data_IF_120718634701
#
_entry.id   IF_120718634701
#
_cell.length_a   1.000
_cell.length_b   1.000
_cell.length_c   1.000
_cell.angle_alpha   90.00
_cell.angle_beta   90.00
_cell.angle_gamma   90.00
#
_symmetry.space_group_name_H-M   'P 1'
#
loop_
_entity.id
_entity.type
_entity.pdbx_description
1 polymer ?
#
# COMPACT_ATOMS: atom_id res chain seq x y z
N UNK A 1 29.27 9.52 -31.53
CA UNK A 1 29.53 8.76 -30.17
C UNK A 1 27.68 8.90 -29.52
N UNK A 2 26.74 8.27 -30.05
CA UNK A 2 25.30 8.24 -29.22
C UNK A 2 25.51 8.03 -27.76
N UNK A 3 25.08 8.73 -27.10
CA UNK A 3 24.71 8.88 -25.66
C UNK A 3 23.90 8.05 -25.71
N UNK A 4 23.74 5.94 -24.86
CA UNK A 4 23.05 5.76 -24.18
C UNK A 4 22.21 5.97 -23.67
N UNK A 5 21.10 6.02 -23.93
CA UNK A 5 19.69 6.26 -23.03
C UNK A 5 19.99 6.20 -21.59
N UNK A 6 19.99 7.01 -20.49
CA UNK A 6 20.94 6.90 -19.00
C UNK A 6 19.30 5.87 -18.99
N UNK A 7 19.20 4.90 -18.14
CA UNK A 7 18.26 3.83 -17.86
C UNK A 7 18.05 4.65 -16.55
N UNK A 8 16.82 5.05 -17.04
CA UNK A 8 15.70 5.36 -15.52
C UNK A 8 15.69 4.90 -14.28
N UNK A 9 16.33 5.09 -13.23
CA UNK A 9 16.53 3.57 -11.98
C UNK A 9 15.12 3.51 -11.50
N UNK A 10 14.92 1.79 -11.60
CA UNK A 10 13.66 1.91 -11.34
C UNK A 10 12.93 2.11 -9.69
N UNK A 11 11.74 3.08 -9.81
CA UNK A 11 11.13 2.95 -8.59
C UNK A 11 11.34 1.66 -7.12
N UNK A 12 11.73 2.54 -6.37
CA UNK A 12 11.50 1.80 -4.90
C UNK A 12 9.81 2.20 -4.20
N UNK A 13 9.08 1.35 -3.60
CA UNK A 13 8.23 1.14 -3.06
C UNK A 13 7.81 1.11 -1.42
N UNK A 14 7.61 2.35 -0.82
CA UNK A 14 7.70 2.01 0.39
C UNK A 14 6.21 1.76 0.78
N UNK A 15 5.70 1.08 1.55
CA UNK A 15 4.34 0.54 1.48
C UNK A 15 3.78 1.36 2.96
N UNK A 16 2.97 2.07 3.29
CA UNK A 16 2.62 2.95 4.59
C UNK A 16 1.28 2.11 5.15
N UNK A 17 1.20 1.18 5.77
CA UNK A 17 -0.36 0.76 5.90
C UNK A 17 -0.68 0.02 7.39
N UNK A 18 -1.91 0.24 7.42
CA UNK A 18 -2.52 -0.82 8.67
C UNK A 18 -2.83 -2.17 8.34
N UNK A 19 -2.31 -3.51 9.16
CA UNK A 19 -2.45 -4.34 8.82
C UNK A 19 -4.06 -4.79 8.82
N UNK A 20 -4.35 -5.04 7.25
CA UNK A 20 -5.73 -5.52 6.98
C UNK A 20 -5.50 -5.93 5.30
N UNK A 21 -6.90 -5.75 5.10
CA UNK A 21 -6.95 -6.72 3.18
C UNK A 21 -6.46 -5.68 2.50
N UNK A 22 -6.27 -4.77 2.72
CA UNK A 22 -5.83 -3.36 1.05
C UNK A 22 -4.23 -3.80 1.15
N UNK A 23 -3.67 -4.18 2.63
CA UNK A 23 -2.02 -3.94 2.67
C UNK A 23 -2.15 -5.10 2.10
N UNK A 24 -2.96 -6.53 1.92
CA UNK A 24 -2.59 -7.69 1.17
C UNK A 24 -2.73 -7.31 -0.32
N UNK A 25 -3.84 -6.55 -1.14
CA UNK A 25 -3.93 -6.39 -1.75
C UNK A 25 -2.51 -5.67 -2.80
N UNK A 26 -2.62 -4.38 -1.59
CA UNK A 26 -1.44 -3.43 -2.18
C UNK A 26 -0.11 -4.68 -2.40
N UNK A 27 0.05 -4.72 -1.34
CA UNK A 27 1.30 -5.84 -1.75
C UNK A 27 1.72 -6.85 -2.20
N UNK A 28 0.61 -7.45 -2.33
CA UNK A 28 0.63 -8.57 -3.66
C UNK A 28 0.44 -7.96 -5.38
N UNK A 29 -0.16 -6.76 -5.52
CA UNK A 29 -0.02 -5.98 -6.36
C UNK A 29 1.50 -6.02 -6.87
N UNK A 30 1.97 -5.07 -6.53
CA UNK A 30 2.95 -4.71 -5.83
C UNK A 30 4.30 -5.49 -6.68
N UNK A 31 3.90 -6.68 -6.08
CA UNK A 31 4.95 -7.92 -6.04
C UNK A 31 4.38 -8.37 -7.60
N UNK A 32 3.23 -8.30 -8.05
CA UNK A 32 3.10 -9.11 -8.96
C UNK A 32 3.11 -8.42 -10.47
N UNK A 33 3.48 -6.85 -10.13
CA UNK A 33 4.10 -5.72 -11.43
C UNK A 33 5.32 -5.98 -11.61
N UNK A 34 6.17 -6.59 -10.77
CA UNK A 34 7.54 -7.45 -10.32
C UNK A 34 8.42 -5.76 -9.80
N UNK A 35 7.24 -4.59 -9.19
CA UNK A 35 7.91 -3.92 -8.28
C UNK A 35 8.88 -4.02 -7.03
N UNK A 36 9.84 -3.20 -7.20
CA UNK A 36 10.75 -3.27 -5.81
C UNK A 36 10.24 -2.89 -4.49
N UNK A 37 9.79 -3.30 -3.50
CA UNK A 37 9.23 -2.94 -2.51
C UNK A 37 10.31 -2.63 -1.50
N UNK A 38 10.89 -1.95 -1.24
CA UNK A 38 12.25 -1.75 -0.20
C UNK A 38 12.02 -1.34 1.73
N UNK A 39 10.53 -1.70 1.60
CA UNK A 39 9.93 -1.82 3.15
C UNK A 39 8.44 -1.49 3.57
N UNK A 40 7.92 -2.26 4.85
CA UNK A 40 6.40 -1.71 4.52
C UNK A 40 6.41 -0.67 5.83
N UNK A 41 6.00 0.34 6.20
CA UNK A 41 5.64 0.57 8.09
C UNK A 41 4.33 0.17 7.85
N UNK A 42 4.50 0.30 9.45
CA UNK A 42 2.73 -0.21 10.16
C UNK A 42 2.12 1.18 10.40
N UNK A 43 1.25 1.92 9.93
CA UNK A 43 0.91 3.07 9.70
C UNK A 43 -0.12 3.64 11.29
N UNK A 44 -0.35 2.38 12.18
CA UNK A 44 -1.01 3.05 13.38
C UNK A 44 -0.09 3.26 14.52
N UNK A 45 -0.54 3.28 15.45
CA UNK A 45 0.29 3.42 16.95
C UNK A 45 0.16 1.51 17.09
N UNK A 46 1.16 1.32 16.97
CA UNK A 46 1.71 -0.05 17.54
C UNK A 46 2.55 -0.25 18.58
N UNK A 47 2.02 -0.34 19.57
CA UNK A 47 2.42 -0.42 21.04
C UNK A 47 3.72 -1.72 21.09
N UNK A 48 2.76 -2.68 20.71
CA UNK A 48 2.69 -4.20 20.79
C UNK A 48 3.20 -5.01 19.73
N UNK A 49 3.72 -4.16 18.73
CA UNK A 49 4.01 -4.33 17.29
C UNK A 49 3.39 -5.53 16.70
N UNK A 50 1.93 -5.37 17.05
CA UNK A 50 1.16 -6.52 16.47
C UNK A 50 0.58 -5.86 15.36
N UNK A 51 0.87 -4.95 14.75
CA UNK A 51 0.66 -4.96 13.13
C UNK A 51 1.73 -5.26 12.60
N UNK A 52 2.90 -4.44 13.47
CA UNK A 52 4.21 -4.87 12.39
C UNK A 52 4.68 -6.47 12.22
N UNK A 53 4.07 -7.10 12.96
CA UNK A 53 3.90 -8.65 13.41
C UNK A 53 2.99 -9.19 12.07
N UNK A 54 2.12 -9.10 11.68
CA UNK A 54 1.10 -9.37 11.41
C UNK A 54 1.12 -8.71 9.73
N UNK A 55 1.79 -7.65 9.48
CA UNK A 55 2.36 -7.40 8.02
C UNK A 55 4.16 -8.43 7.80
N UNK A 56 4.22 -8.55 8.69
CA UNK A 56 6.04 -9.71 8.48
C UNK A 56 5.00 -11.04 7.92
N UNK A 57 4.19 -11.66 8.82
CA UNK A 57 3.43 -12.51 8.43
C UNK A 57 2.63 -12.70 7.04
N UNK A 58 1.94 -11.41 6.72
CA UNK A 58 1.36 -11.15 5.73
C UNK A 58 2.83 -11.02 4.43
N UNK A 59 3.58 -10.63 4.60
CA UNK A 59 5.14 -10.69 3.48
C UNK A 59 5.51 -11.63 3.28
N UNK A 60 5.46 -12.59 4.57
CA UNK A 60 6.26 -13.70 4.07
C UNK A 60 5.02 -14.76 3.11
N UNK A 61 3.80 -14.86 4.07
CA UNK A 61 2.87 -15.68 2.88
C UNK A 61 3.20 -15.21 1.54
N UNK A 62 4.15 -13.83 1.15
CA UNK A 62 3.77 -13.89 -0.43
C UNK A 62 4.79 -14.12 -0.81
N UNK A 63 5.89 -14.68 0.16
CA UNK A 63 7.22 -14.89 -0.35
C UNK A 63 8.15 -13.71 0.12
N UNK A 64 7.86 -12.31 0.19
CA UNK A 64 8.33 -11.26 0.33
C UNK A 64 9.50 -10.80 1.51
N UNK A 65 9.94 -12.00 2.20
CA UNK A 65 10.93 -12.04 3.42
C UNK A 65 11.98 -11.20 3.26
N UNK A 66 12.28 -10.61 2.62
CA UNK A 66 13.69 -9.85 2.27
C UNK A 66 13.14 -8.38 2.65
N UNK A 67 11.92 -8.01 2.43
CA UNK A 67 11.38 -6.46 2.83
C UNK A 67 10.89 -6.45 3.99
N UNK A 68 11.82 -5.39 5.09
CA UNK A 68 12.08 -4.68 6.17
C UNK A 68 10.63 -4.22 6.41
N UNK A 69 9.80 -4.80 7.84
CA UNK A 69 8.75 -4.31 8.08
C UNK A 69 8.96 -3.62 9.47
N UNK A 70 8.61 -2.29 9.24
CA UNK A 70 9.09 -1.45 10.65
C UNK A 70 7.77 -0.98 11.41
N UNK A 71 8.03 -1.28 12.75
CA UNK A 71 6.60 -0.57 13.38
C UNK A 71 6.48 0.87 13.11
N UNK A 72 5.46 1.05 13.43
CA UNK A 72 4.93 3.21 13.73
C UNK A 72 5.97 3.97 14.72
N UNK A 73 6.44 2.87 15.80
CA UNK A 73 6.86 3.69 16.85
C UNK A 73 8.31 2.62 17.34
N UNK A 74 8.89 3.26 17.98
CA UNK A 74 10.07 2.60 19.19
C UNK A 74 9.31 2.27 20.15
N UNK A 75 8.89 1.27 20.08
CA UNK A 75 9.12 -0.12 21.32
C UNK A 75 10.14 -0.66 21.77
N UNK A 76 9.89 -1.31 22.46
CA UNK A 76 10.90 -2.03 23.04
C UNK A 76 10.36 -3.47 23.10
N UNK A 77 11.45 -4.54 22.70
CA UNK A 77 10.89 -5.79 22.06
C UNK A 77 10.56 -6.48 23.53
N UNK A 78 8.84 -6.97 23.05
CA UNK A 78 8.33 -7.81 23.97
C UNK A 78 9.02 -9.07 23.80
N UNK A 79 9.93 -9.58 25.20
CA UNK A 79 9.93 -11.11 24.68
C UNK A 79 9.26 -12.32 24.36
N UNK A 80 7.94 -11.85 24.48
CA UNK A 80 6.92 -12.62 24.16
C UNK A 80 6.26 -13.43 22.91
N UNK A 81 6.18 -14.15 22.80
CA UNK A 81 5.74 -14.84 21.41
C UNK A 81 4.24 -14.05 20.91
N UNK A 82 4.51 -13.22 19.73
CA UNK A 82 3.28 -12.50 19.69
C UNK A 82 2.13 -13.40 18.97
N UNK A 83 0.68 -13.36 19.37
CA UNK A 83 -0.45 -14.09 18.97
C UNK A 83 -0.44 -13.95 17.50
N UNK A 84 -1.45 -15.11 17.19
CA UNK A 84 -1.15 -15.78 16.17
C UNK A 84 -1.81 -14.40 15.22
N UNK A 85 -1.35 -13.68 14.28
CA UNK A 85 -1.63 -12.71 13.10
C UNK A 85 -3.09 -13.09 12.15
N UNK A 86 -3.86 -12.21 12.40
CA UNK A 86 -4.93 -12.85 12.18
C UNK A 86 -5.87 -11.44 11.29
N UNK A 87 -6.18 -11.43 10.02
CA UNK A 87 -6.83 -10.59 9.12
C UNK A 87 -8.15 -10.82 8.75
N UNK A 88 -9.09 -9.98 9.10
CA UNK A 88 -10.77 -10.80 8.77
C UNK A 88 -10.66 -11.99 9.05
N UNK A 89 -10.21 -12.86 10.43
CA UNK A 89 -10.65 -13.59 10.51
C UNK A 89 -10.24 -14.91 10.01
N UNK A 90 -9.40 -14.36 9.49
CA UNK A 90 -8.45 -15.28 8.86
C UNK A 90 -6.11 -15.15 9.65
N UNK A 91 -6.17 -16.26 9.96
CA UNK A 91 -4.90 -16.59 10.11
C UNK A 91 -3.68 -16.59 9.80
N UNK A 92 -3.02 -15.71 9.56
CA UNK A 92 -2.31 -16.02 8.52
C UNK A 92 -1.00 -17.17 9.20
N UNK A 93 -0.32 -17.38 7.87
CA UNK A 93 1.11 -18.96 8.22
C UNK A 93 2.03 -17.81 8.85
N UNK A 94 3.10 -18.37 10.10
CA UNK A 94 3.91 -17.15 10.62
C UNK A 94 5.41 -17.47 9.87
N UNK A 95 5.69 -15.86 9.79
CA UNK A 95 7.34 -15.82 8.71
C UNK A 95 8.58 -16.03 9.47
N UNK A 96 9.14 -16.43 8.76
CA UNK A 96 10.51 -16.35 9.99
C UNK A 96 11.07 -15.19 9.98
N UNK A 97 10.63 -14.22 9.01
CA UNK A 97 11.44 -12.61 9.11
C UNK A 97 10.84 -12.30 10.42
N UNK A 98 11.87 -11.21 10.47
CA UNK A 98 11.78 -10.50 11.71
C UNK A 98 11.27 -8.98 11.67
N UNK A 99 10.45 -8.52 12.83
CA UNK A 99 10.24 -7.28 12.12
C UNK A 99 11.39 -6.25 13.08
N UNK A 100 11.70 -5.21 12.34
CA UNK A 100 12.79 -4.38 12.68
C UNK A 100 12.80 -3.61 13.95
N UNK A 101 13.64 -2.92 13.88
CA UNK A 101 13.49 -2.29 16.02
C UNK A 101 12.90 -1.06 15.30
N UNK A 102 13.16 -0.06 14.10
CA UNK A 102 13.98 1.15 13.54
C UNK A 102 12.27 1.70 12.97
N UNK A 103 11.50 2.12 13.82
CA UNK A 103 10.50 2.94 13.56
C UNK A 103 10.54 3.49 11.83
N UNK A 104 9.43 3.35 11.28
CA UNK A 104 8.66 3.29 9.91
C UNK A 104 9.24 4.73 9.52
N UNK A 105 9.11 5.88 10.54
CA UNK A 105 8.97 7.18 9.78
C UNK A 105 11.08 7.10 9.71
N UNK A 106 11.50 6.27 10.78
CA UNK A 106 13.19 7.13 10.39
C UNK A 106 13.64 6.14 9.03
N UNK A 107 13.23 4.58 9.11
CA UNK A 107 13.18 4.32 8.27
C UNK A 107 12.95 4.89 6.70
N UNK A 108 12.07 5.48 6.47
CA UNK A 108 11.75 5.87 5.53
C UNK A 108 12.51 7.57 5.14
N UNK A 109 12.79 8.01 6.11
CA UNK A 109 13.99 9.41 5.70
C UNK A 109 14.96 8.68 5.66
N UNK A 110 15.57 7.36 6.26
CA UNK A 110 16.88 6.63 5.84
C UNK A 110 16.72 6.56 4.32
N UNK A 111 15.84 5.55 3.81
CA UNK A 111 15.81 4.70 2.31
C UNK A 111 15.42 6.03 1.63
N UNK A 112 15.14 7.01 1.96
CA UNK A 112 14.92 8.65 0.68
C UNK A 112 16.16 8.83 0.40
N UNK A 113 17.11 9.24 1.83
CA UNK A 113 18.16 9.57 1.50
C UNK A 113 19.12 8.53 0.76
N UNK A 114 19.43 7.49 0.98
CA UNK A 114 19.75 6.48 0.74
C UNK A 114 19.86 6.34 -1.11
N UNK A 115 17.93 6.69 -1.49
CA UNK A 115 17.80 6.67 -2.92
C UNK A 115 17.01 7.62 -3.18
N UNK A 116 17.66 9.04 -3.37
CA UNK A 116 17.04 10.52 -4.17
C UNK A 116 16.19 10.02 -4.63
N UNK A 117 14.89 10.36 -4.90
CA UNK A 117 13.95 11.07 -6.05
C UNK A 117 13.85 9.73 -6.44
N UNK A 118 13.94 8.69 -5.63
CA UNK A 118 13.64 7.00 -6.32
C UNK A 118 12.43 6.13 -5.44
N UNK A 119 12.18 6.85 -4.15
CA UNK A 119 10.60 6.13 -3.21
C UNK A 119 9.76 6.76 -3.76
N UNK A 120 8.95 6.08 -3.48
CA UNK A 120 7.04 6.09 -3.84
C UNK A 120 6.68 5.42 -2.89
N UNK A 121 6.08 6.68 -2.20
CA UNK A 121 4.99 5.94 -0.88
C UNK A 121 3.82 5.49 -1.57
N UNK A 122 3.44 4.22 -0.88
CA UNK A 122 1.98 4.03 -0.94
C UNK A 122 1.26 4.43 0.55
N UNK A 123 0.39 4.90 0.89
CA UNK A 123 0.04 5.15 2.31
C UNK A 123 -1.39 4.43 1.76
N UNK A 124 -1.80 3.81 2.98
CA UNK A 124 -2.84 3.12 3.20
C UNK A 124 -3.63 3.07 4.42
N UNK A 125 -3.13 4.46 5.39
CA UNK A 125 -3.47 4.74 6.99
C UNK A 125 -2.96 6.39 6.92
N UNK A 126 -2.81 7.06 7.95
CA UNK A 126 -2.82 8.26 8.08
C UNK A 126 -1.51 8.54 8.16
N UNK A 127 -1.46 9.63 7.58
CA UNK A 127 -0.11 10.88 7.05
C UNK A 127 1.25 10.80 8.54
N UNK A 128 0.81 10.26 9.60
CA UNK A 128 1.60 10.33 10.99
C UNK A 128 3.09 10.01 10.46
N UNK A 129 3.20 8.91 9.63
CA UNK A 129 4.66 7.66 9.91
C UNK A 129 5.13 9.37 8.82
N UNK A 130 5.02 9.86 7.78
CA UNK A 130 5.26 10.78 6.86
C UNK A 130 5.77 11.84 7.38
N UNK A 131 4.23 12.60 8.39
CA UNK A 131 4.67 13.47 9.32
C UNK A 131 6.16 13.53 9.85
N UNK A 132 6.52 12.31 10.45
CA UNK A 132 7.35 12.32 11.10
C UNK A 132 8.28 12.07 10.77
N UNK A 133 8.91 11.77 9.55
CA UNK A 133 9.85 11.34 8.54
C UNK A 133 9.91 13.18 8.14
N UNK A 134 9.04 13.49 7.69
CA UNK A 134 9.30 15.20 7.35
C UNK A 134 9.81 16.26 8.77
N UNK A 135 9.27 15.84 9.83
CA UNK A 135 10.26 16.13 11.62
C UNK A 135 11.85 15.81 11.25
N UNK A 136 11.93 14.70 11.34
CA UNK A 136 13.02 14.15 11.22
C UNK A 136 14.48 14.24 9.81
N UNK A 137 13.57 14.61 9.15
CA UNK A 137 14.60 14.83 7.73
C UNK A 137 14.00 16.13 7.20
N UNK A 138 14.29 17.53 6.66
CA UNK A 138 13.57 18.84 6.13
C UNK A 138 13.76 18.71 4.57
N UNK A 139 15.03 17.52 4.47
CA UNK A 139 14.87 17.49 2.65
C UNK A 139 14.10 16.44 2.40
N UNK A 140 13.21 15.61 3.24
CA UNK A 140 12.40 14.46 2.95
C UNK A 140 11.48 14.92 1.60
N UNK A 141 11.16 15.84 1.19
CA UNK A 141 9.92 16.45 -0.07
C UNK A 141 10.73 16.40 -1.02
N UNK A 142 12.25 16.63 -1.32
CA UNK A 142 12.54 16.73 -2.43
C UNK A 142 13.66 15.50 -3.28
N UNK A 143 13.97 14.53 -1.61
CA UNK A 143 13.98 12.73 -1.73
C UNK A 143 13.39 12.02 -2.02
N UNK A 144 11.74 12.27 -2.12
CA UNK A 144 11.02 11.54 -2.44
C UNK A 144 10.57 11.38 -4.12
N UNK A 145 10.50 10.74 -4.21
CA UNK A 145 9.36 10.55 -6.03
C UNK A 145 7.99 10.88 -6.22
N UNK A 146 7.27 10.50 -4.87
CA UNK A 146 6.07 11.26 -4.60
C UNK A 146 5.34 9.82 -4.15
N UNK A 147 4.10 10.32 -3.24
CA UNK A 147 3.07 10.18 -2.61
C UNK A 147 1.86 9.68 -2.85
N UNK A 148 1.10 8.22 -2.64
CA UNK A 148 -0.30 7.96 -3.02
C UNK A 148 -0.90 7.78 -1.92
N UNK A 149 -1.71 8.64 -1.38
CA UNK A 149 -2.26 8.45 -0.43
C UNK A 149 -3.69 7.66 -0.32
N UNK A 150 -4.47 6.86 -0.11
CA UNK A 150 -5.80 6.36 0.09
C UNK A 150 -6.29 6.95 1.32
N UNK A 151 -7.44 7.50 1.07
CA UNK A 151 -7.90 8.76 2.63
C UNK A 151 -9.44 8.77 2.18
N UNK A 152 -10.17 9.02 3.30
CA UNK A 152 -11.58 8.87 3.67
C UNK A 152 -11.90 10.51 3.34
N UNK A 153 -10.82 11.20 3.92
CA UNK A 153 -10.97 12.74 3.82
C UNK A 153 -9.94 13.29 3.70
N UNK A 154 -9.32 14.80 3.01
CA UNK A 154 -8.16 15.31 2.06
C UNK A 154 -8.20 16.27 3.49
N UNK A 155 -9.05 16.71 4.22
CA UNK A 155 -8.37 17.51 5.90
C UNK A 155 -8.59 17.15 7.15
N UNK A 156 -8.68 16.06 6.84
CA UNK A 156 -8.85 15.18 8.38
C UNK A 156 -7.37 14.61 8.88
N UNK A 157 -7.16 14.16 7.75
CA UNK A 157 -6.00 12.98 8.18
C UNK A 157 -4.70 13.52 7.79
N UNK A 158 -4.03 14.46 8.31
CA UNK A 158 -2.62 15.32 7.80
C UNK A 158 -2.20 15.33 6.40
N UNK A 159 -2.55 15.03 5.55
CA UNK A 159 -2.35 14.75 4.46
C UNK A 159 -2.20 15.72 3.73
N UNK A 160 -2.94 17.42 3.95
CA UNK A 160 -2.47 18.43 3.42
C UNK A 160 -1.57 18.89 3.99
N UNK A 161 -1.04 18.60 5.23
CA UNK A 161 0.57 19.09 5.93
C UNK A 161 1.66 18.75 5.01
N UNK A 162 1.67 17.35 4.86
CA UNK A 162 2.37 16.70 3.64
C UNK A 162 2.53 17.47 2.52
N UNK A 163 0.91 17.84 1.88
CA UNK A 163 1.23 18.83 0.53
C UNK A 163 2.07 20.28 0.70
N UNK A 164 1.15 20.87 1.67
CA UNK A 164 1.92 21.97 1.76
C UNK A 164 3.46 22.11 2.60
N UNK A 165 4.35 21.05 3.17
CA UNK A 165 5.41 20.66 3.19
C UNK A 165 6.30 20.35 1.98
N UNK A 166 5.59 20.51 0.64
CA UNK A 166 6.23 20.33 -0.77
C UNK A 166 6.66 19.18 -1.18
N UNK A 167 5.75 18.10 -0.91
CA UNK A 167 5.63 16.56 -1.05
C UNK A 167 4.54 16.47 -2.03
N UNK A 168 5.50 15.66 -3.36
CA UNK A 168 4.63 15.21 -4.25
C UNK A 168 3.28 14.18 -4.30
N UNK A 169 2.10 14.81 -4.29
CA UNK A 169 0.96 13.93 -3.04
C UNK A 169 -0.12 13.65 -4.21
N UNK A 170 -0.47 12.55 -4.41
CA UNK A 170 -1.62 11.95 -5.16
C UNK A 170 -3.02 11.22 -4.22
N UNK A 171 -3.90 12.22 -3.90
CA UNK A 171 -4.89 11.76 -2.72
C UNK A 171 -5.91 10.80 -3.75
N UNK A 172 -6.04 9.94 -3.25
CA UNK A 172 -7.14 8.60 -3.98
C UNK A 172 -8.28 8.75 -2.91
N UNK A 173 -9.36 9.01 -2.52
CA UNK A 173 -10.67 9.23 -2.24
C UNK A 173 -11.17 7.48 -2.21
N UNK A 174 -11.35 7.07 -0.66
CA UNK A 174 -11.72 5.98 -0.44
C UNK A 174 -13.11 5.57 -1.16
N UNK A 175 -13.65 7.01 -0.81
CA UNK A 175 -14.83 6.57 -1.61
C UNK A 175 -14.83 6.11 -2.98
N UNK A 176 -14.18 6.66 -4.05
CA UNK A 176 -14.14 6.54 -5.50
C UNK A 176 -13.54 4.95 -5.50
N UNK A 177 -12.72 4.65 -4.53
CA UNK A 177 -12.12 3.24 -4.56
C UNK A 177 -12.50 2.04 -4.43
N UNK A 178 -13.48 2.18 -3.45
CA UNK A 178 -14.82 1.29 -2.96
C UNK A 178 -15.77 1.46 -3.95
N UNK A 179 -16.02 1.91 -5.12
CA UNK A 179 -16.54 1.98 -6.10
C UNK A 179 -16.24 1.08 -7.24
N UNK A 180 -14.73 0.47 -6.92
CA UNK A 180 -14.16 -1.11 -7.78
C UNK A 180 -14.38 -2.22 -7.03
N UNK A 181 -15.17 -3.19 -7.34
CA UNK A 181 -15.44 -3.98 -6.38
C UNK A 181 -14.87 -5.66 -7.46
N UNK A 182 -14.70 -6.62 -6.31
CA UNK A 182 -14.69 -8.09 -6.64
C UNK A 182 -15.89 -8.60 -6.92
N UNK A 183 -16.35 -9.35 -7.95
CA UNK A 183 -17.35 -9.87 -8.09
C UNK A 183 -17.29 -11.57 -7.16
N UNK A 184 -18.51 -12.16 -6.75
CA UNK A 184 -18.51 -13.65 -6.51
C UNK A 184 -17.88 -14.62 -7.07
N UNK A 185 -17.80 -14.13 -8.37
CA UNK A 185 -16.99 -15.44 -9.64
C UNK A 185 -15.76 -14.97 -9.53
N UNK A 186 -14.93 -13.65 -9.33
CA UNK A 186 -13.50 -13.37 -9.05
C UNK A 186 -12.90 -13.91 -7.93
N UNK A 187 -13.72 -13.71 -7.13
CA UNK A 187 -13.40 -14.43 -5.62
C UNK A 187 -13.30 -15.78 -5.49
N UNK A 188 -14.21 -16.48 -6.20
CA UNK A 188 -13.76 -17.74 -6.22
C UNK A 188 -12.90 -18.33 -7.22
N UNK A 189 -12.86 -17.59 -8.15
CA UNK A 189 -11.12 -17.92 -8.77
C UNK A 189 -10.00 -17.45 -8.43
N UNK A 190 -10.54 -16.72 -7.33
CA UNK A 190 -8.49 -16.17 -6.75
C UNK A 190 -8.34 -16.93 -6.09
N UNK A 191 -9.78 -17.62 -5.15
CA UNK A 191 -9.64 -19.15 -4.32
C UNK A 191 -9.07 -20.22 -4.97
N UNK A 192 -10.01 -20.39 -6.04
CA UNK A 192 -9.26 -22.00 -6.69
C UNK A 192 -7.72 -21.68 -7.36
N UNK A 193 -6.75 -20.42 -6.58
CA UNK A 193 -5.82 -20.65 -7.58
C UNK A 193 -4.95 -21.28 -6.07
N UNK A 194 -5.15 -21.35 -5.08
CA UNK A 194 -4.40 -22.19 -3.91
C UNK A 194 -3.82 -21.09 -3.02
N UNK A 195 -3.20 -21.78 -2.68
CA UNK A 195 -2.33 -21.42 -1.27
C UNK A 195 -2.47 -19.63 -0.75
N UNK A 196 -1.68 -18.92 -0.65
CA UNK A 196 -1.76 -17.90 -0.49
C UNK A 196 -3.00 -16.45 -1.18
N UNK A 197 -3.31 -16.93 -2.38
CA UNK A 197 -4.56 -16.64 -3.17
C UNK A 197 -5.66 -17.09 -2.69
N UNK A 198 -5.99 -18.27 -1.77
CA UNK A 198 -6.77 -18.85 -1.35
C UNK A 198 -7.26 -18.12 0.10
N UNK A 199 -6.06 -17.89 0.95
CA UNK A 199 -5.94 -16.82 1.80
C UNK A 199 -6.14 -15.58 1.35
N UNK A 200 -6.04 -14.75 0.66
CA UNK A 200 -6.38 -13.58 -0.04
C UNK A 200 -7.54 -13.79 -0.03
N UNK A 201 -8.36 -14.61 -0.24
CA UNK A 201 -9.76 -14.15 -1.33
C UNK A 201 -11.12 -14.84 -0.03
N UNK A 202 -10.32 -15.98 1.04
CA UNK A 202 -11.04 -15.40 2.55
C UNK A 202 -10.70 -14.27 3.27
N UNK A 203 -9.62 -13.23 3.36
CA UNK A 203 -9.34 -12.04 3.89
C UNK A 203 -10.50 -11.32 3.36
N UNK A 204 -10.19 -11.58 1.94
CA UNK A 204 -11.48 -10.34 1.38
C UNK A 204 -12.81 -10.59 1.70
N UNK A 205 -13.30 -11.83 1.11
CA UNK A 205 -14.64 -12.15 1.82
C UNK A 205 -15.42 -11.91 3.08
N UNK A 206 -14.36 -11.98 4.78
CA UNK A 206 -14.93 -11.66 5.61
C UNK A 206 -14.51 -9.89 5.98
N UNK A 207 -13.47 -9.21 5.18
CA UNK A 207 -14.09 -7.75 4.76
C UNK A 207 -15.56 -7.52 4.07
N UNK A 208 -15.64 -8.31 2.89
CA UNK A 208 -16.73 -8.17 2.65
C UNK A 208 -17.99 -7.96 3.55
N UNK A 209 -18.48 -9.00 4.11
CA UNK A 209 -19.23 -9.85 5.61
C UNK A 209 -19.36 -8.33 6.14
N UNK A 210 -18.24 -7.66 6.18
CA UNK A 210 -18.80 -5.82 7.11
C UNK A 210 -18.99 -4.98 6.37
N UNK A 211 -18.90 -5.05 5.15
CA UNK A 211 -19.76 -3.68 4.40
C UNK A 211 -20.34 -4.04 3.38
N UNK A 212 -21.84 -5.40 3.88
CA UNK A 212 -22.53 -5.77 2.91
C UNK A 212 -22.34 -6.64 1.55
N UNK A 213 -21.31 -7.21 1.49
CA UNK A 213 -21.13 -8.57 0.86
C UNK A 213 -19.84 -8.05 -0.35
N UNK A 214 -19.71 -6.92 -0.36
CA UNK A 214 -18.51 -6.53 -1.76
C UNK A 214 -17.23 -6.58 -1.12
N UNK A 215 -16.44 -6.31 -1.66
CA UNK A 215 -14.81 -6.27 -1.53
C UNK A 215 -14.52 -4.87 -2.21
N UNK A 216 -13.97 -4.09 -1.79
CA UNK A 216 -13.51 -3.32 -2.57
C UNK A 216 -11.91 -3.71 -2.52
N UNK A 217 -11.53 -2.93 -3.58
CA UNK A 217 -10.21 -2.70 -4.19
C UNK A 217 -9.06 -2.03 -3.89
N UNK A 218 -9.24 -0.99 -3.08
CA UNK A 218 -9.03 0.36 -2.88
C UNK A 218 -7.58 0.15 -2.31
N UNK A 219 -6.52 -0.89 -1.48
CA UNK A 219 -5.40 -1.29 -1.21
C UNK A 219 -4.33 -1.33 -2.74
N UNK A 220 -5.40 -1.88 -3.97
CA UNK A 220 -4.68 -2.28 -4.98
C UNK A 220 -4.93 -1.38 -5.91
N UNK A 221 -5.83 -0.24 -6.30
CA UNK A 221 -6.02 0.89 -6.71
C UNK A 221 -4.51 2.00 -6.24
N UNK A 222 -4.70 2.18 -4.99
CA UNK A 222 -3.46 3.28 -4.68
C UNK A 222 -1.77 2.49 -5.18
N UNK A 223 -2.17 1.31 -5.28
CA UNK A 223 -0.41 1.05 -5.40
C UNK A 223 -0.77 0.96 -7.13
N UNK A 224 -1.61 0.86 -8.17
CA UNK A 224 -1.85 0.76 -9.40
C UNK A 224 -1.30 2.29 -9.77
N UNK A 225 -1.44 3.24 -8.88
CA UNK A 225 -1.54 4.92 -9.22
C UNK A 225 -0.16 5.14 -8.74
N UNK A 226 0.30 4.63 -7.80
CA UNK A 226 1.33 4.90 -7.57
C UNK A 226 2.51 4.27 -8.50
N UNK A 227 2.39 3.27 -9.10
CA UNK A 227 3.56 2.39 -9.91
C UNK A 227 3.38 3.60 -11.04
N UNK A 228 2.23 4.24 -11.89
CA UNK A 228 2.49 5.38 -12.58
C UNK A 228 2.31 4.47 -13.70
N UNK A 229 1.54 3.46 -13.81
CA UNK A 229 0.62 2.37 -14.67
C UNK A 229 -0.41 3.47 -14.87
N UNK A 230 -0.53 3.64 -16.20
CA UNK A 230 -1.99 3.94 -16.68
C UNK A 230 -3.18 2.99 -16.65
N UNK A 231 -3.98 3.33 -15.64
CA UNK A 231 -5.32 2.37 -15.50
C UNK A 231 -5.60 1.58 -17.17
N UNK A 232 -4.63 2.11 -18.26
CA UNK A 232 -5.02 0.68 -19.05
C UNK A 232 -4.15 -0.43 -19.10
N UNK A 233 -4.94 -1.27 -19.06
CA UNK A 233 -5.33 -2.32 -19.34
C UNK A 233 -3.89 -2.90 -20.01
N UNK A 234 -2.88 -3.40 -18.90
CA UNK A 234 -2.05 -4.61 -19.12
C UNK A 234 -0.80 -4.85 -17.80
N UNK A 235 -0.86 -4.38 -16.97
CA UNK A 235 -0.15 -4.39 -15.87
C UNK A 235 -1.07 -4.49 -14.60
N UNK A 236 -2.07 -4.68 -14.40
CA UNK A 236 -2.77 -4.95 -12.96
C UNK A 236 -3.02 -6.11 -12.97
N UNK A 237 -3.56 -6.83 -14.24
CA UNK A 237 -4.62 -8.07 -14.33
C UNK A 237 -4.41 -8.81 -15.03
N UNK A 238 -3.39 -9.53 -14.80
CA UNK A 238 -2.96 -11.09 -15.49
C UNK A 238 -3.57 -11.88 -14.32
N UNK A 239 -4.07 -11.44 -12.56
CA UNK A 239 -4.81 -11.97 -11.50
C UNK A 239 -6.04 -12.18 -12.05
N UNK A 240 -6.45 -11.36 -12.52
CA UNK A 240 -8.20 -10.82 -12.44
C UNK A 240 -8.64 -10.43 -14.05
N UNK A 241 -10.20 -11.29 -14.46
CA UNK A 241 -10.92 -11.29 -15.35
C UNK A 241 -10.54 -10.13 -16.23
N UNK A 242 -11.39 -10.60 -17.92
CA UNK A 242 -11.18 -9.21 -18.84
C UNK A 242 -12.41 -7.97 -18.96
N UNK A 243 -13.35 -8.66 -18.57
CA UNK A 243 -15.08 -8.36 -18.57
C UNK A 243 -15.05 -6.64 -17.30
N UNK A 244 -14.87 -7.26 -16.30
CA UNK A 244 -14.55 -5.89 -15.23
C UNK A 244 -13.61 -4.94 -15.53
N UNK A 245 -12.30 -5.03 -16.35
CA UNK A 245 -11.44 -3.97 -16.84
C UNK A 245 -12.41 -3.00 -17.52
N UNK A 246 -13.60 -2.99 -18.20
CA UNK A 246 -14.26 -2.72 -18.84
C UNK A 246 -15.06 -1.60 -18.16
N UNK A 247 -15.69 -2.13 -16.95
CA UNK A 247 -16.78 -1.62 -16.34
C UNK A 247 -15.80 -0.34 -14.90
N UNK A 248 -14.69 -0.81 -14.92
CA UNK A 248 -13.95 0.02 -13.37
C UNK A 248 -13.38 1.21 -14.45
N UNK A 249 -13.27 1.03 -15.73
CA UNK A 249 -12.66 2.41 -16.56
C UNK A 249 -13.80 2.74 -17.24
N UNK A 250 -14.85 2.40 -17.13
CA UNK A 250 -15.92 3.16 -17.68
C UNK A 250 -16.34 4.34 -16.60
N UNK A 251 -16.45 3.40 -15.52
CA UNK A 251 -17.31 4.35 -13.85
C UNK A 251 -15.69 5.59 -13.67
N UNK A 252 -14.78 4.98 -14.02
CA UNK A 252 -13.60 5.99 -13.80
C UNK A 252 -13.46 7.43 -14.89
N UNK A 253 -14.53 7.31 -15.79
CA UNK A 253 -14.59 8.04 -16.81
C UNK A 253 -15.85 8.72 -17.13
N UNK A 254 -16.69 8.07 -16.62
CA UNK A 254 -18.42 8.87 -16.71
C UNK A 254 -18.30 9.83 -15.58
N UNK A 255 -17.73 9.78 -14.45
CA UNK A 255 -17.77 10.51 -13.77
C UNK A 255 -16.38 11.70 -13.98
N UNK A 256 -17.08 12.75 -14.19
CA UNK A 256 -15.79 14.94 -14.39
C UNK A 256 -15.50 14.59 -12.95
N UNK A 257 -16.07 13.88 -12.08
CA UNK A 257 -15.21 14.31 -10.41
C UNK A 257 -13.45 13.82 -10.53
N UNK A 258 -12.79 13.86 -11.21
CA UNK A 258 -11.78 13.33 -11.38
C UNK A 258 -11.01 14.69 -11.25
N UNK A 259 -11.99 16.02 -12.32
CA UNK A 259 -11.44 17.29 -12.23
C UNK A 259 -11.50 17.71 -11.06
N UNK A 260 -12.54 17.88 -10.29
CA UNK A 260 -12.79 18.28 -8.79
C UNK A 260 -11.98 17.73 -7.73
N UNK A 261 -11.40 16.98 -8.22
CA UNK A 261 -10.59 16.36 -6.92
C UNK A 261 -9.18 16.35 -7.13
N UNK A 262 -9.21 16.78 -8.63
CA UNK A 262 -7.61 17.21 -8.95
C UNK A 262 -7.57 18.83 -8.87
N UNK A 263 -8.12 19.43 -7.89
CA UNK A 263 -7.47 21.07 -7.42
C UNK A 263 -6.35 20.58 -6.38
N UNK A 264 -4.74 20.05 -7.67
CA UNK A 264 -3.51 20.11 -7.04
C UNK A 264 -3.13 21.16 -6.35
N UNK A 265 -3.37 20.60 -4.37
CA UNK A 265 -2.89 21.75 -4.03
C UNK A 265 -1.42 21.71 -4.15
N UNK A 266 -0.97 22.94 -5.12
CA UNK A 266 0.12 23.56 -5.17
C UNK A 266 0.62 24.25 -4.19
#
# INVERSE_FOLDING_TARGET
MALEPATVPQPLFFLDTPAGPDAALALLHLLGTGAQVAGIGAAAPDPDRTAAHTLTDLAGMFGAIRVGVFPAEASPVSDLDPAASTIAHVTLPRSTARVLRTPAASALAQLARRHPGRIRVVALGSARNLLEALRLDRDLPRLLAGVTALTDEVTHDGWARVAVAGVRTTLLPRRLADGVRLSDAELAALAGRGGAHYLLAAMLAGAGEADGGSVPLAGALAATHAAGLAPHAGGVLRAVPADLRAQAVGALLEEGAVREALKVVA
#
